data_IF_774088366806
#
_entry.id   IF_774088366806
#
_cell.length_a   1.000
_cell.length_b   1.000
_cell.length_c   1.000
_cell.angle_alpha   90.00
_cell.angle_beta   90.00
_cell.angle_gamma   90.00
#
_symmetry.space_group_name_H-M   'P 1'
#
loop_
_entity.id
_entity.type
_entity.pdbx_description
1 polymer ?
#
# COMPACT_ATOMS: atom_id res chain seq x y z
N UNK A 1 1.97 5.10 -7.75
CA UNK A 1 2.46 5.12 -6.79
C UNK A 1 2.88 4.57 -5.92
N UNK A 2 1.16 3.84 -5.42
CA UNK A 2 1.18 3.43 -4.26
C UNK A 2 2.07 1.60 -4.40
N UNK A 3 2.49 1.24 -5.54
CA UNK A 3 3.33 0.02 -5.82
C UNK A 3 4.37 0.36 -5.90
N UNK A 4 4.91 1.34 -6.22
CA UNK A 4 5.99 1.73 -7.26
C UNK A 4 6.15 2.33 -8.42
N UNK A 5 4.74 2.45 -8.64
CA UNK A 5 4.65 2.93 -10.26
C UNK A 5 3.90 4.50 -10.58
N UNK A 6 5.46 5.61 -10.22
CA UNK A 6 4.69 6.71 -10.79
C UNK A 6 3.57 7.56 -9.92
N UNK A 7 4.53 9.04 -9.33
CA UNK A 7 3.74 9.57 -8.61
C UNK A 7 2.65 10.72 -8.43
N UNK A 8 3.23 11.35 -9.68
CA UNK A 8 2.41 12.86 -10.25
C UNK A 8 0.90 12.29 -10.47
N UNK A 9 1.17 10.90 -10.97
CA UNK A 9 -1.08 11.61 -11.47
C UNK A 9 -1.97 10.58 -10.15
N UNK A 10 -1.22 9.72 -9.59
CA UNK A 10 -1.95 9.62 -8.00
C UNK A 10 -2.14 11.00 -7.27
N UNK A 11 -1.23 11.56 -7.07
CA UNK A 11 -1.20 13.00 -6.79
C UNK A 11 -2.12 13.70 -7.26
N UNK A 12 -2.32 14.32 -8.70
CA UNK A 12 -3.00 14.91 -9.27
C UNK A 12 -4.72 14.03 -8.65
N UNK A 13 -5.48 13.32 -8.92
CA UNK A 13 -6.14 12.64 -8.55
C UNK A 13 -6.38 12.63 -6.62
N UNK A 14 -5.47 12.64 -6.10
CA UNK A 14 -5.32 13.49 -4.62
C UNK A 14 -5.85 14.60 -4.69
N UNK A 15 -5.36 15.79 -5.44
CA UNK A 15 -6.06 17.40 -5.36
C UNK A 15 -7.13 17.26 -5.89
N UNK A 16 -7.32 16.32 -6.81
CA UNK A 16 -9.03 16.54 -7.51
C UNK A 16 -10.11 15.82 -6.20
N UNK A 17 -9.66 14.84 -5.45
CA UNK A 17 -10.40 14.94 -4.49
C UNK A 17 -10.22 15.52 -3.50
N UNK A 18 -9.62 15.92 -3.24
CA UNK A 18 -9.75 17.40 -1.84
C UNK A 18 -10.22 18.78 -2.63
N UNK A 19 -10.11 19.10 -3.65
CA UNK A 19 -10.53 19.93 -4.17
C UNK A 19 -11.97 20.26 -4.84
N UNK A 20 -12.45 19.40 -5.44
CA UNK A 20 -13.69 18.76 -5.27
C UNK A 20 -14.75 19.43 -3.80
N UNK A 21 -14.64 18.46 -2.71
CA UNK A 21 -15.15 18.42 -1.60
C UNK A 21 -15.15 20.07 -1.25
N UNK A 22 -13.81 20.64 -0.86
CA UNK A 22 -13.44 21.65 -0.81
C UNK A 22 -14.22 22.61 -1.61
N UNK A 23 -14.64 23.11 -2.76
CA UNK A 23 -15.16 24.06 -3.33
C UNK A 23 -16.85 23.66 -3.03
N UNK A 24 -17.36 22.47 -2.90
CA UNK A 24 -18.64 22.31 -2.43
C UNK A 24 -18.89 22.80 -0.54
N UNK A 25 -18.02 22.73 0.14
CA UNK A 25 -17.94 23.35 1.54
C UNK A 25 -18.23 25.00 1.01
N UNK A 26 -17.40 25.40 0.24
CA UNK A 26 -17.09 26.74 0.09
C UNK A 26 -18.19 27.24 -0.68
N UNK A 27 -18.82 26.75 -1.38
CA UNK A 27 -20.21 27.42 -1.94
C UNK A 27 -21.10 27.60 -1.11
N UNK A 28 -21.92 25.92 -0.49
CA UNK A 28 -22.47 26.20 0.83
C UNK A 28 -22.42 26.99 2.21
N UNK A 29 -20.77 27.32 2.26
CA UNK A 29 -20.89 28.90 3.22
C UNK A 29 -21.16 29.96 2.12
N UNK A 30 -20.69 29.94 1.38
CA UNK A 30 -21.00 31.75 0.35
C UNK A 30 -22.98 31.42 0.36
N UNK A 31 -23.59 30.38 -0.05
CA UNK A 31 -25.05 30.36 -0.12
C UNK A 31 -25.47 30.34 0.83
N UNK A 32 -24.89 30.53 2.22
CA UNK A 32 -25.24 30.52 3.64
C UNK A 32 -25.11 31.86 3.99
N UNK A 33 -24.22 32.78 3.43
CA UNK A 33 -23.89 34.31 3.98
C UNK A 33 -24.87 35.10 3.21
N UNK A 34 -24.82 34.62 1.69
CA UNK A 34 -25.91 35.32 0.98
C UNK A 34 -27.18 34.97 1.34
N UNK A 35 -27.85 33.91 1.80
CA UNK A 35 -29.46 33.40 2.29
C UNK A 35 -28.96 34.26 3.87
N UNK A 36 -28.29 34.66 4.41
CA UNK A 36 -28.33 35.37 5.93
C UNK A 36 -28.17 36.71 5.60
N UNK A 37 -27.62 37.18 4.11
CA UNK A 37 -28.26 38.98 4.22
C UNK A 37 -29.53 38.61 3.58
N UNK A 38 -30.16 37.64 2.58
CA UNK A 38 -31.10 38.56 2.34
C UNK A 38 -32.26 37.83 3.26
N UNK A 39 -32.24 38.41 4.32
CA UNK A 39 -32.98 37.29 5.38
C UNK A 39 -33.97 35.98 5.77
N UNK A 40 -33.21 35.10 4.53
CA UNK A 40 -33.67 33.69 4.52
C UNK A 40 -33.52 32.85 5.67
N UNK A 41 -34.43 32.05 6.53
CA UNK A 41 -33.78 31.25 7.67
C UNK A 41 -32.52 30.04 6.94
N UNK A 42 -31.44 30.40 6.95
CA UNK A 42 -30.58 29.30 6.77
C UNK A 42 -29.98 29.42 8.22
N UNK A 43 -29.80 28.16 8.74
CA UNK A 43 -28.94 27.57 9.96
C UNK A 43 -28.54 26.53 9.51
N UNK A 44 -26.91 26.39 9.74
CA UNK A 44 -26.35 25.15 9.96
C UNK A 44 -26.66 24.38 11.01
N UNK A 45 -27.00 23.10 11.07
CA UNK A 45 -27.16 22.67 12.00
C UNK A 45 -25.95 20.78 11.81
N UNK A 46 -25.67 20.70 12.52
CA UNK A 46 -24.49 20.03 12.75
C UNK A 46 -24.79 18.21 12.72
N UNK A 47 -26.01 18.33 13.73
CA UNK A 47 -26.80 17.18 13.51
C UNK A 47 -28.17 17.31 13.16
N UNK A 48 -28.55 18.29 11.94
CA UNK A 48 -29.74 18.04 11.60
C UNK A 48 -31.05 18.43 13.29
N UNK A 49 -30.75 18.96 14.00
CA UNK A 49 -31.53 19.41 15.43
C UNK A 49 -31.46 20.79 15.65
N UNK A 50 -32.48 21.64 15.09
CA UNK A 50 -33.06 23.05 15.17
C UNK A 50 -34.04 23.25 14.01
N UNK A 51 -34.13 24.88 14.24
CA UNK A 51 -35.49 25.30 13.73
C UNK A 51 -35.52 25.07 12.03
N UNK A 52 -36.58 24.56 11.66
CA UNK A 52 -36.84 24.04 10.06
C UNK A 52 -37.43 25.64 9.32
N UNK A 53 -37.28 25.87 8.20
CA UNK A 53 -38.56 26.26 7.62
C UNK A 53 -39.45 25.31 7.21
N UNK A 54 -40.58 26.01 7.35
CA UNK A 54 -41.73 25.77 7.72
C UNK A 54 -42.35 24.50 6.54
N UNK A 55 -41.76 24.73 5.04
CA UNK A 55 -42.48 24.31 4.15
C UNK A 55 -41.91 23.31 3.08
N UNK A 56 -40.37 22.82 3.17
CA UNK A 56 -39.73 21.91 2.17
C UNK A 56 -39.84 20.35 2.85
N UNK A 57 -40.85 19.72 3.28
CA UNK A 57 -41.30 18.44 3.39
C UNK A 57 -40.44 17.67 2.38
N UNK A 58 -40.83 18.07 0.25
CA UNK A 58 -40.38 17.05 -0.02
C UNK A 58 -38.60 17.02 -0.14
N UNK A 59 -37.76 17.82 0.77
CA UNK A 59 -36.24 17.83 0.80
C UNK A 59 -35.55 16.66 2.01
N UNK A 60 -36.94 17.11 3.07
CA UNK A 60 -36.90 16.35 4.14
C UNK A 60 -37.03 14.69 3.98
N UNK A 61 -37.87 14.51 3.22
CA UNK A 61 -38.02 13.09 2.57
C UNK A 61 -37.23 12.78 2.10
N UNK A 62 -36.67 13.18 0.52
CA UNK A 62 -35.37 13.04 0.31
C UNK A 62 -34.41 12.97 0.78
N UNK A 63 -34.00 13.48 1.80
CA UNK A 63 -32.73 13.46 2.55
C UNK A 63 -32.76 12.56 3.53
N UNK A 64 -34.31 11.80 3.91
CA UNK A 64 -34.07 10.91 4.69
C UNK A 64 -33.74 9.24 3.77
N UNK A 65 -34.58 9.46 2.60
CA UNK A 65 -34.02 8.22 1.22
C UNK A 65 -33.10 7.87 1.26
N UNK A 66 -32.06 9.17 0.83
CA UNK A 66 -30.72 9.01 0.46
C UNK A 66 -29.78 8.78 1.98
N UNK A 67 -30.38 9.11 3.34
CA UNK A 67 -29.58 8.81 4.01
C UNK A 67 -29.69 7.46 4.60
N UNK A 68 -31.14 6.23 4.20
CA UNK A 68 -31.50 5.06 4.39
C UNK A 68 -30.64 4.30 3.43
N UNK A 69 -30.68 4.86 2.38
CA UNK A 69 -29.42 4.32 1.02
C UNK A 69 -28.31 3.83 1.47
N UNK A 70 -27.55 5.63 2.47
CA UNK A 70 -26.52 5.09 2.87
C UNK A 70 -25.87 4.41 3.68
N UNK A 71 -27.03 4.41 4.83
CA UNK A 71 -27.08 3.19 6.09
C UNK A 71 -27.24 1.96 5.81
N UNK A 72 -28.12 1.61 4.41
CA UNK A 72 -28.07 0.01 4.00
C UNK A 72 -27.02 -0.22 2.86
N UNK A 73 -26.45 0.19 1.92
CA UNK A 73 -25.56 0.27 0.68
C UNK A 73 -24.30 1.05 1.21
N UNK A 74 -24.12 2.34 1.63
CA UNK A 74 -22.74 2.93 1.62
C UNK A 74 -22.04 2.26 2.64
N UNK A 75 -22.51 2.36 4.20
CA UNK A 75 -21.68 2.12 5.28
C UNK A 75 -21.39 0.19 5.14
N UNK A 76 -22.14 -0.79 4.72
CA UNK A 76 -21.59 -1.90 4.90
C UNK A 76 -20.60 -2.04 3.50
N UNK A 77 -20.69 -0.77 2.64
CA UNK A 77 -19.77 -1.05 1.39
C UNK A 77 -18.30 -0.97 2.04
N UNK A 78 -18.48 0.74 2.53
CA UNK A 78 -17.03 1.05 3.62
C UNK A 78 -16.28 0.14 4.46
N UNK A 79 -17.33 -0.58 4.97
CA UNK A 79 -16.83 -1.32 6.00
C UNK A 79 -15.89 -2.81 5.19
N UNK A 80 -16.93 -3.37 4.34
CA UNK A 80 -16.21 -4.65 3.60
C UNK A 80 -15.07 -4.13 3.06
N UNK A 81 -14.96 -2.61 2.14
CA UNK A 81 -14.00 -2.10 1.38
C UNK A 81 -12.57 -1.96 2.65
N UNK A 82 -12.52 -1.17 3.70
CA UNK A 82 -11.90 -1.27 5.09
C UNK A 82 -10.99 -2.71 5.38
N UNK A 83 -12.36 -3.46 5.30
CA UNK A 83 -11.76 -5.26 5.78
C UNK A 83 -10.67 -5.66 4.71
N UNK A 84 -11.38 -5.08 3.41
CA UNK A 84 -9.92 -5.77 2.33
C UNK A 84 -8.45 -4.85 2.33
N UNK A 85 -9.00 -3.16 2.61
CA UNK A 85 -7.81 -2.58 2.66
C UNK A 85 -6.92 -2.57 3.68
N UNK A 86 -7.31 -3.68 4.94
CA UNK A 86 -6.84 -3.75 5.77
C UNK A 86 -6.13 -5.33 5.49
N UNK A 87 -5.96 -5.77 4.62
CA UNK A 87 -5.34 -6.91 4.47
C UNK A 87 -6.21 -8.01 5.22
N UNK A 88 -6.99 -8.07 4.72
CA UNK A 88 -8.17 -9.56 6.06
C UNK A 88 -9.34 -10.17 4.62
N UNK A 89 -9.05 -9.33 3.42
CA UNK A 89 -9.41 -10.51 2.54
C UNK A 89 -8.90 -11.53 1.75
N UNK A 90 -9.30 -11.94 0.71
CA UNK A 90 -8.38 -13.49 0.32
C UNK A 90 -8.68 -12.92 -0.75
N UNK A 91 -8.38 -11.63 -1.40
CA UNK A 91 -8.13 -11.48 -2.80
C UNK A 91 -6.72 -11.02 -3.05
N UNK A 92 -6.19 -10.78 -4.08
CA UNK A 92 -4.52 -10.43 -4.54
C UNK A 92 -4.30 -9.04 -4.06
N UNK A 93 -4.95 -8.14 -3.56
CA UNK A 93 -4.90 -6.48 -3.36
C UNK A 93 -4.81 -6.69 -2.12
N UNK A 94 -5.63 -7.51 -1.03
CA UNK A 94 -5.28 -7.77 0.01
C UNK A 94 -3.97 -9.07 0.63
N UNK A 95 -3.97 -9.31 -0.29
CA UNK A 95 -2.39 -10.09 0.31
C UNK A 95 -1.63 -9.41 -0.08
N UNK A 96 -1.55 -8.87 -0.98
CA UNK A 96 -0.19 -7.47 -1.75
C UNK A 96 -0.41 -6.81 -0.41
N UNK A 97 -1.41 -5.86 0.16
CA UNK A 97 -1.52 -5.55 1.87
C UNK A 97 -0.95 -5.89 2.78
N UNK A 98 -1.21 -7.07 2.66
CA UNK A 98 -0.64 -7.98 3.92
C UNK A 98 1.01 -8.28 3.76
N UNK A 99 1.47 -8.81 2.98
CA UNK A 99 3.21 -9.15 2.56
C UNK A 99 3.43 -7.16 2.79
N UNK A 100 2.81 -6.27 2.26
CA UNK A 100 2.88 -5.02 2.25
C UNK A 100 3.50 -3.84 3.66
N UNK A 101 2.41 -4.71 4.67
CA UNK A 101 2.20 -4.37 6.01
C UNK A 101 3.44 -5.80 6.80
N UNK A 102 3.92 -6.60 5.99
CA UNK A 102 4.67 -7.49 6.81
C UNK A 102 6.45 -6.50 6.34
N UNK A 103 6.67 -6.54 4.89
CA UNK A 103 7.91 -5.53 4.82
C UNK A 103 8.14 -4.26 5.57
N UNK A 104 6.86 -3.46 6.00
CA UNK A 104 6.89 -2.37 6.55
C UNK A 104 7.03 -2.70 8.17
N UNK A 105 6.61 -3.39 8.95
CA UNK A 105 6.97 -3.94 10.40
C UNK A 105 8.37 -4.77 10.54
N UNK A 106 9.28 -5.45 9.53
CA UNK A 106 10.65 -5.37 9.37
C UNK A 106 11.22 -4.29 9.14
N UNK A 107 10.20 -3.12 8.86
CA UNK A 107 11.34 -1.78 8.17
C UNK A 107 12.06 -1.77 7.19
N UNK A 108 12.19 -2.47 5.60
CA UNK A 108 12.71 -2.33 5.08
C UNK A 108 12.29 -2.03 3.47
N UNK A 109 11.00 -1.32 3.69
CA UNK A 109 10.25 -0.49 3.05
C UNK A 109 11.21 0.76 2.81
N UNK A 110 11.32 1.11 1.51
CA UNK A 110 11.88 2.64 1.03
C UNK A 110 11.28 3.96 1.71
N UNK A 111 11.52 5.24 1.87
CA UNK A 111 11.08 5.93 1.81
C UNK A 111 9.46 5.97 0.67
N UNK A 112 9.72 6.15 -0.49
CA UNK A 112 8.94 6.12 -1.52
C UNK A 112 7.35 5.39 -1.03
N UNK A 113 8.12 4.10 -0.98
CA UNK A 113 7.07 2.96 -0.66
C UNK A 113 6.29 3.39 0.52
N UNK A 114 6.96 3.34 1.93
CA UNK A 114 6.41 3.78 2.81
C UNK A 114 5.42 5.26 3.01
N UNK A 115 5.98 6.15 2.33
CA UNK A 115 4.95 7.09 1.86
C UNK A 115 3.56 6.86 0.75
N UNK A 116 4.18 6.15 0.00
CA UNK A 116 3.26 5.74 -0.67
C UNK A 116 1.63 4.90 -0.15
N UNK A 117 2.38 3.79 0.50
CA UNK A 117 1.56 2.90 1.15
C UNK A 117 0.36 3.78 2.62
N UNK A 118 1.23 4.45 2.93
CA UNK A 118 0.19 5.22 4.09
C UNK A 118 -0.89 6.27 3.19
N UNK A 119 -0.57 6.85 1.95
CA UNK A 119 -1.05 7.61 1.47
C UNK A 119 -2.29 6.85 1.01
N UNK A 120 -1.97 5.57 0.40
CA UNK A 120 -3.36 4.89 -0.26
C UNK A 120 -4.05 4.16 0.50
N UNK A 121 -3.23 3.84 2.41
CA UNK A 121 -4.40 3.36 3.44
C UNK A 121 -4.91 4.56 4.07
N UNK A 122 -4.67 5.57 4.09
CA UNK A 122 -5.37 7.05 4.38
C UNK A 122 -6.59 7.12 3.18
N UNK A 123 -6.38 7.30 1.68
CA UNK A 123 -7.22 7.40 0.91
C UNK A 123 -8.12 6.34 1.10
N UNK A 124 -7.73 5.05 1.16
CA UNK A 124 -9.26 3.76 1.18
C UNK A 124 -9.24 3.89 2.70
N UNK A 125 -9.06 4.32 3.16
CA UNK A 125 -10.34 4.67 5.10
C UNK A 125 -10.96 5.51 5.64
N UNK A 126 -9.58 6.80 5.44
CA UNK A 126 -10.22 7.83 6.62
C UNK A 126 -10.89 8.69 5.13
N UNK A 127 -10.62 8.81 4.32
CA UNK A 127 -10.92 9.62 3.27
C UNK A 127 -12.16 9.79 2.65
N UNK A 128 -12.29 8.02 1.84
CA UNK A 128 -13.95 7.86 1.63
C UNK A 128 -14.64 7.99 2.66
N UNK A 129 -14.44 7.98 4.02
CA UNK A 129 -15.13 7.78 5.22
C UNK A 129 -15.81 9.53 5.27
N UNK A 130 -14.45 10.02 5.46
CA UNK A 130 -14.45 11.55 5.52
C UNK A 130 -15.61 12.39 4.56
N UNK A 131 -15.37 11.97 3.14
CA UNK A 131 -16.21 12.44 2.64
C UNK A 131 -18.01 11.81 2.20
N UNK A 132 -17.86 10.99 2.38
CA UNK A 132 -19.45 10.57 2.94
C UNK A 132 -19.55 10.78 4.12
N UNK A 133 -19.26 11.31 5.31
CA UNK A 133 -19.74 12.13 6.29
C UNK A 133 -20.18 13.51 6.11
N UNK A 134 -18.90 13.95 5.41
CA UNK A 134 -19.16 15.35 4.76
C UNK A 134 -20.48 15.67 3.78
N UNK A 135 -20.57 14.65 2.63
CA UNK A 135 -21.55 14.66 1.73
C UNK A 135 -23.09 14.48 2.68
N UNK A 136 -23.26 13.60 3.67
CA UNK A 136 -24.18 13.60 4.74
C UNK A 136 -24.68 15.17 5.48
N UNK A 137 -23.61 15.44 5.71
CA UNK A 137 -23.30 16.88 6.09
C UNK A 137 -23.95 18.13 5.06
N UNK A 138 -23.80 18.02 4.27
CA UNK A 138 -24.29 18.91 3.33
C UNK A 138 -25.96 18.99 2.82
N UNK A 139 -25.76 17.65 2.70
CA UNK A 139 -27.44 16.44 2.22
C UNK A 139 -28.28 17.12 3.37
N UNK A 140 -27.63 17.02 5.01
CA UNK A 140 -28.77 17.34 5.83
C UNK A 140 -28.89 18.67 5.83
N UNK A 141 -28.18 19.57 5.55
CA UNK A 141 -28.41 21.46 5.32
C UNK A 141 -28.44 21.72 3.94
N UNK A 142 -28.88 20.76 2.92
CA UNK A 142 -29.31 21.70 1.74
C UNK A 142 -30.98 21.62 1.84
N UNK A 143 -31.65 22.72 1.10
CA UNK A 143 -33.04 22.53 1.47
C UNK A 143 -33.93 22.04 0.04
N UNK A 144 -33.01 21.88 -1.44
CA UNK A 144 -33.80 21.63 -2.34
C UNK A 144 -33.79 20.26 -2.77
N UNK A 145 -34.77 19.37 -2.63
CA UNK A 145 -34.51 17.84 -2.90
C UNK A 145 -33.83 17.53 -3.77
N UNK A 146 -33.69 18.48 -5.44
CA UNK A 146 -32.92 18.40 -6.61
C UNK A 146 -31.40 18.35 -6.33
N UNK A 147 -31.33 19.48 -5.45
CA UNK A 147 -29.60 19.35 -5.02
C UNK A 147 -29.01 18.37 -4.21
N UNK A 148 -29.87 18.17 -2.91
CA UNK A 148 -29.66 16.57 -1.96
C UNK A 148 -29.13 15.51 -3.35
N UNK A 149 -29.79 15.07 -4.09
CA UNK A 149 -29.76 14.04 -5.00
C UNK A 149 -28.54 14.24 -5.77
N UNK A 150 -28.29 15.45 -6.39
CA UNK A 150 -27.34 15.99 -7.38
C UNK A 150 -25.48 16.01 -6.78
N UNK A 151 -25.77 16.14 -5.27
CA UNK A 151 -24.88 15.87 -4.18
C UNK A 151 -24.14 14.97 -3.70
N UNK A 152 -25.08 13.79 -3.54
CA UNK A 152 -25.17 12.54 -3.28
C UNK A 152 -24.60 12.11 -4.99
N UNK A 153 -25.13 12.08 -6.32
CA UNK A 153 -24.68 11.52 -7.27
C UNK A 153 -23.27 12.29 -7.86
N UNK A 154 -23.11 12.98 -7.40
CA UNK A 154 -21.52 14.28 -7.85
C UNK A 154 -20.35 13.63 -6.62
N UNK A 155 -21.05 13.20 -5.20
CA UNK A 155 -19.54 12.12 -3.90
C UNK A 155 -19.57 10.82 -4.55
N UNK A 156 -20.58 9.92 -4.93
CA UNK A 156 -20.51 8.94 -5.95
C UNK A 156 -19.49 8.57 -6.95
N UNK A 157 -19.74 9.80 -7.71
CA UNK A 157 -18.67 9.60 -8.77
C UNK A 157 -17.22 10.32 -8.61
N UNK A 158 -16.97 11.36 -7.53
CA UNK A 158 -16.04 11.18 -7.20
C UNK A 158 -15.08 9.60 -6.30
N UNK A 159 -15.86 9.34 -5.46
CA UNK A 159 -15.61 7.89 -4.99
C UNK A 159 -14.88 6.71 -6.10
N UNK A 160 -16.20 6.67 -7.35
CA UNK A 160 -15.77 5.96 -8.03
C UNK A 160 -14.15 6.63 -9.06
N UNK A 161 -14.05 7.51 -8.88
CA UNK A 161 -13.30 8.23 -10.02
C UNK A 161 -11.86 7.41 -10.37
N UNK A 162 -11.30 6.96 -8.93
CA UNK A 162 -10.32 6.49 -8.75
C UNK A 162 -9.85 5.38 -9.35
N UNK A 163 -10.86 4.41 -9.23
CA UNK A 163 -11.26 2.94 -9.59
C UNK A 163 -11.33 2.88 -10.79
N UNK A 164 -12.14 3.89 -11.31
CA UNK A 164 -12.09 3.84 -13.10
C UNK A 164 -10.63 4.37 -13.89
N UNK A 165 -10.22 5.24 -13.34
CA UNK A 165 -8.61 5.63 -13.70
C UNK A 165 -7.64 4.58 -13.58
N UNK A 166 -7.41 4.28 -12.39
CA UNK A 166 -6.57 2.61 -12.10
C UNK A 166 -7.38 1.61 -13.24
N UNK A 167 -8.44 1.95 -13.86
CA UNK A 167 -8.71 0.12 -14.56
C UNK A 167 -8.72 1.10 -16.09
N UNK A 168 -8.37 2.32 -16.06
CA UNK A 168 -8.20 2.72 -17.79
C UNK A 168 -6.85 2.05 -18.39
N UNK A 169 -6.98 1.47 -19.73
CA UNK A 169 -5.68 0.88 -20.48
C UNK A 169 -5.03 1.82 -20.96
N UNK A 170 -5.07 2.82 -21.25
CA UNK A 170 -4.46 4.52 -21.53
C UNK A 170 -3.61 4.65 -20.82
N UNK A 171 -3.71 4.71 -19.28
CA UNK A 171 -2.72 4.85 -18.03
C UNK A 171 -1.78 3.80 -18.01
N UNK A 172 -2.24 2.46 -17.44
CA UNK A 172 -1.17 1.46 -17.74
C UNK A 172 -1.48 0.03 -18.35
N UNK A 173 -1.42 0.36 -19.37
CA UNK A 173 -1.44 -0.46 -20.47
C UNK A 173 -1.57 -2.36 -19.96
N UNK A 174 -2.02 -2.95 -19.69
CA UNK A 174 -1.76 -4.46 -19.76
C UNK A 174 -1.02 -4.37 -18.09
N UNK A 175 -1.64 -3.49 -17.20
CA UNK A 175 -1.02 -3.14 -15.75
C UNK A 175 0.57 -3.57 -15.68
N UNK A 176 0.96 -2.88 -16.43
CA UNK A 176 2.38 -3.07 -16.29
C UNK A 176 2.97 -2.55 -15.49
N UNK A 177 2.88 -1.07 -14.33
CA UNK A 177 3.31 -0.70 -13.44
C UNK A 177 3.16 -1.20 -11.67
N UNK A 178 1.68 -1.52 -12.23
CA UNK A 178 1.08 -2.46 -10.65
C UNK A 178 1.81 -3.88 -10.45
N UNK A 179 2.16 -4.67 -11.63
CA UNK A 179 2.59 -6.14 -11.98
C UNK A 179 4.63 -5.81 -11.40
N UNK A 180 4.70 -4.56 -11.79
CA UNK A 180 5.91 -4.19 -11.01
C UNK A 180 6.35 -4.02 -9.99
N UNK A 181 5.66 -3.62 -9.60
CA UNK A 181 5.46 -2.91 -8.19
C UNK A 181 4.63 -3.87 -6.77
N UNK A 182 4.02 -5.15 -7.66
CA UNK A 182 4.42 -6.58 -6.79
C UNK A 182 5.00 -7.41 -6.76
N UNK A 183 5.55 -7.65 -8.27
CA UNK A 183 6.99 -8.49 -8.03
C UNK A 183 8.28 -7.78 -7.63
N UNK A 184 8.31 -6.42 -7.46
CA UNK A 184 9.04 -5.97 -6.38
C UNK A 184 8.63 -6.45 -4.82
N UNK A 185 7.69 -6.58 -4.48
CA UNK A 185 7.61 -6.87 -3.31
C UNK A 185 7.67 -7.92 -2.96
N UNK A 186 6.82 -8.81 -3.65
CA UNK A 186 7.71 -10.42 -3.25
C UNK A 186 9.41 -10.39 -3.36
N UNK A 187 9.61 -9.68 -4.56
CA UNK A 187 11.16 -9.83 -4.32
C UNK A 187 12.07 -9.53 -2.99
N UNK A 188 11.04 -8.46 -2.32
CA UNK A 188 11.62 -7.97 -1.13
C UNK A 188 11.23 -8.61 -0.13
N UNK A 189 10.20 -9.33 -0.23
CA UNK A 189 10.09 -10.54 0.90
C UNK A 189 10.71 -11.57 0.72
N UNK A 190 11.32 -12.02 -0.35
CA UNK A 190 11.56 -13.31 -0.62
C UNK A 190 13.27 -13.32 -0.31
N UNK A 191 13.70 -11.66 -0.76
CA UNK A 191 15.14 -11.89 -0.65
C UNK A 191 15.89 -11.11 0.72
N UNK A 192 14.63 -11.24 2.06
CA UNK A 192 14.71 -10.56 3.15
C UNK A 192 16.50 -9.61 3.17
N UNK A 193 16.30 -8.79 2.25
CA UNK A 193 17.35 -7.60 1.83
C UNK A 193 18.00 -6.94 3.46
N UNK A 194 18.18 -7.21 4.11
CA UNK A 194 18.30 -7.00 5.60
C UNK A 194 19.14 -7.83 6.13
N UNK A 195 18.67 -9.00 5.92
CA UNK A 195 19.47 -9.78 6.36
C UNK A 195 20.85 -10.03 5.49
N UNK A 196 20.25 -10.17 3.84
CA UNK A 196 21.54 -10.29 2.65
C UNK A 196 22.60 -8.81 3.06
N UNK A 197 22.22 -7.87 3.55
CA UNK A 197 23.42 -6.89 3.66
C UNK A 197 23.93 -6.71 5.16
N UNK A 198 23.61 -7.22 6.34
CA UNK A 198 23.49 -7.36 7.40
C UNK A 198 24.26 -8.68 8.42
N UNK A 199 25.72 -8.87 8.88
CA UNK A 199 26.39 -9.55 8.90
C UNK A 199 25.74 -10.38 10.41
N UNK A 200 25.43 -9.45 11.11
CA UNK A 200 24.61 -10.04 12.33
C UNK A 200 23.41 -10.73 12.01
N UNK A 201 22.62 -9.88 11.61
CA UNK A 201 21.42 -10.42 10.67
C UNK A 201 21.70 -11.78 10.37
N UNK A 202 22.23 -11.96 9.46
CA UNK A 202 22.52 -13.42 8.51
C UNK A 202 22.80 -14.44 9.51
N UNK A 203 24.29 -14.14 10.42
CA UNK A 203 24.54 -15.22 11.64
C UNK A 203 23.33 -15.76 12.24
N UNK A 204 22.70 -14.47 12.34
CA UNK A 204 21.10 -15.17 13.38
C UNK A 204 20.42 -15.98 12.62
N UNK A 205 19.98 -15.65 11.32
CA UNK A 205 19.06 -16.03 10.79
C UNK A 205 19.60 -17.46 10.36
N UNK A 206 20.77 -17.81 10.32
CA UNK A 206 20.97 -18.97 9.79
C UNK A 206 21.90 -19.97 10.67
N UNK A 207 22.50 -19.17 11.74
CA UNK A 207 23.19 -19.93 13.21
C UNK A 207 24.19 -20.06 12.52
N UNK A 208 24.79 -19.11 11.87
CA UNK A 208 26.25 -19.44 11.61
C UNK A 208 27.07 -18.68 12.33
N UNK A 209 28.51 -19.08 12.82
CA UNK A 209 29.41 -17.93 13.36
C UNK A 209 29.44 -16.55 12.66
N UNK A 210 29.08 -15.61 13.12
CA UNK A 210 29.34 -13.86 13.03
C UNK A 210 30.66 -13.94 12.28
N UNK A 211 31.63 -14.24 12.51
CA UNK A 211 33.37 -14.32 11.99
C UNK A 211 33.34 -15.07 10.90
N UNK A 212 32.86 -16.41 10.67
CA UNK A 212 32.35 -17.09 9.04
C UNK A 212 32.09 -16.46 8.22
N UNK A 213 31.05 -15.40 8.57
CA UNK A 213 30.24 -14.52 7.63
C UNK A 213 30.38 -13.18 7.44
N UNK A 214 31.80 -12.97 7.93
CA UNK A 214 32.52 -11.29 8.04
C UNK A 214 33.43 -12.04 7.17
N UNK A 215 34.23 -13.28 7.55
CA UNK A 215 35.69 -13.87 6.21
C UNK A 215 35.06 -14.03 4.86
N UNK A 216 33.82 -14.71 4.87
CA UNK A 216 33.29 -15.02 3.36
C UNK A 216 32.69 -13.48 2.74
N UNK A 217 32.40 -12.40 3.30
CA UNK A 217 32.11 -10.60 2.75
C UNK A 217 33.43 -10.47 2.82
N UNK A 218 34.85 -11.02 2.90
CA UNK A 218 36.27 -10.14 2.99
C UNK A 218 36.29 -8.98 3.80
N UNK A 219 35.42 -8.91 5.08
CA UNK A 219 34.92 -8.41 5.92
C UNK A 219 34.63 -6.97 5.62
N UNK A 220 33.65 -7.25 4.76
CA UNK A 220 32.81 -5.84 4.42
C UNK A 220 31.47 -5.87 5.00
N UNK A 221 31.26 -4.20 5.59
CA UNK A 221 30.18 -4.30 6.44
C UNK A 221 28.88 -4.34 5.44
N UNK A 222 29.01 -4.38 4.13
CA UNK A 222 27.56 -4.17 3.32
C UNK A 222 27.43 -5.65 2.59
N UNK A 223 28.36 -6.54 3.32
CA UNK A 223 28.00 -8.23 3.09
C UNK A 223 27.63 -8.66 1.61
N UNK A 224 26.56 -8.79 1.03
CA UNK A 224 25.99 -9.17 -0.19
C UNK A 224 25.59 -8.34 -1.26
N UNK A 225 25.38 -6.71 -0.26
CA UNK A 225 24.79 -5.97 -1.10
C UNK A 225 26.33 -4.77 -1.05
N UNK A 226 26.97 -5.01 -2.74
CA UNK A 226 28.28 -4.22 -2.84
C UNK A 226 28.22 -3.79 -4.44
N UNK A 227 27.77 -2.90 -5.04
CA UNK A 227 27.84 -2.04 -6.02
C UNK A 227 29.30 -2.55 -6.70
N UNK A 228 30.57 -1.84 -6.36
CA UNK A 228 31.40 -2.43 -6.71
C UNK A 228 31.96 -4.01 -7.25
N UNK A 229 31.62 -4.64 -6.16
CA UNK A 229 32.02 -6.45 -6.05
C UNK A 229 30.87 -6.70 -7.39
N UNK A 230 29.25 -6.24 -7.13
CA UNK A 230 28.78 -6.48 -8.52
C UNK A 230 28.96 -6.18 -9.55
N UNK A 231 29.74 -4.51 -10.15
CA UNK A 231 30.44 -4.21 -10.99
C UNK A 231 31.19 -5.12 -11.79
N UNK A 232 32.15 -5.54 -10.59
CA UNK A 232 33.38 -6.48 -10.66
C UNK A 232 32.90 -7.38 -11.85
N UNK A 233 32.05 -8.49 -10.87
CA UNK A 233 31.64 -10.22 -11.49
C UNK A 233 30.85 -9.83 -12.45
N UNK A 234 29.69 -8.74 -12.40
CA UNK A 234 29.02 -8.66 -13.93
C UNK A 234 29.81 -8.47 -15.14
N UNK A 235 31.44 -7.75 -14.87
CA UNK A 235 32.09 -7.95 -16.30
C UNK A 235 33.49 -8.96 -16.52
N UNK A 236 32.95 -9.43 -15.10
CA UNK A 236 33.60 -10.91 -15.63
C UNK A 236 33.29 -12.22 -16.21
N UNK A 237 34.16 -12.93 -17.52
CA UNK A 237 33.24 -14.19 -17.53
C UNK A 237 32.96 -15.20 -17.51
N UNK A 238 33.53 -15.76 -15.98
CA UNK A 238 33.73 -16.50 -15.09
C UNK A 238 32.14 -16.66 -14.83
N UNK A 239 31.44 -15.42 -13.99
CA UNK A 239 30.38 -15.21 -13.71
C UNK A 239 28.86 -15.02 -14.95
N UNK A 240 29.57 -15.20 -16.33
CA UNK A 240 28.53 -14.71 -17.08
C UNK A 240 27.76 -16.00 -18.09
N UNK A 241 26.69 -16.31 -18.43
CA UNK A 241 25.97 -17.43 -19.59
C UNK A 241 26.69 -16.99 -20.64
N UNK A 242 26.60 -17.82 -21.41
CA UNK A 242 27.73 -17.75 -23.36
C UNK A 242 27.13 -17.28 -23.71
N UNK A 243 25.66 -16.59 -24.04
CA UNK A 243 25.14 -15.79 -24.77
C UNK A 243 25.49 -14.13 -24.07
N UNK A 244 25.69 -14.00 -22.59
CA UNK A 244 26.17 -12.47 -22.48
C UNK A 244 27.35 -12.14 -22.41
N UNK A 245 28.53 -13.67 -22.47
CA UNK A 245 29.31 -13.44 -22.75
C UNK A 245 29.99 -12.88 -24.35
N UNK A 246 29.61 -12.87 -25.27
CA UNK A 246 29.37 -12.83 -26.47
C UNK A 246 28.47 -11.39 -26.84
N UNK A 247 27.34 -11.06 -26.64
CA UNK A 247 26.65 -9.71 -25.88
C UNK A 247 27.84 -8.94 -25.16
N UNK A 248 28.53 -8.86 -24.67
CA UNK A 248 29.70 -8.10 -23.50
C UNK A 248 30.99 -7.83 -24.27
N UNK A 249 31.19 -8.86 -25.25
CA UNK A 249 32.56 -8.95 -25.67
C UNK A 249 32.21 -8.02 -27.24
N UNK A 250 30.91 -8.37 -28.12
CA UNK A 250 30.48 -7.55 -29.06
C UNK A 250 30.22 -6.21 -28.65
N UNK A 251 30.00 -5.51 -27.50
CA UNK A 251 30.02 -4.14 -26.90
C UNK A 251 31.35 -3.48 -26.54
N UNK A 252 32.02 -4.64 -26.09
CA UNK A 252 33.74 -4.12 -25.68
C UNK A 252 34.06 -3.37 -27.17
N UNK A 253 33.96 -4.60 -28.24
CA UNK A 253 34.60 -4.21 -28.93
C UNK A 253 33.68 -2.40 -30.14
N UNK A 254 32.62 -2.33 -29.85
CA UNK A 254 31.65 -1.62 -30.19
C UNK A 254 31.98 -0.42 -29.57
N UNK A 255 32.14 -0.34 -28.46
CA UNK A 255 32.99 1.05 -27.71
C UNK A 255 34.23 1.35 -28.21
N UNK A 256 35.28 0.23 -28.85
CA UNK A 256 36.49 0.58 -28.86
C UNK A 256 36.56 0.88 -30.69
N UNK A 257 35.49 0.83 -31.18
CA UNK A 257 35.35 1.05 -33.04
C UNK A 257 34.03 1.92 -32.49
N UNK A 258 33.89 2.96 -32.03
CA UNK A 258 33.28 3.75 -31.74
C UNK A 258 31.92 3.85 -32.40
N UNK A 259 31.51 2.29 -32.46
CA UNK A 259 30.21 2.44 -33.12
C UNK A 259 28.75 2.69 -32.39
N UNK A 260 28.20 3.63 -32.52
CA UNK A 260 27.08 3.98 -31.97
C UNK A 260 26.35 3.03 -32.04
N UNK A 261 25.39 2.83 -32.85
CA UNK A 261 24.37 1.35 -33.08
C UNK A 261 24.90 0.05 -32.53
N UNK A 262 25.77 -0.33 -33.12
CA UNK A 262 26.35 -1.80 -31.60
C UNK A 262 26.16 -1.63 -30.67
N UNK A 263 26.46 -0.41 -29.88
CA UNK A 263 26.44 -0.10 -29.05
C UNK A 263 25.34 0.25 -28.00
N UNK A 264 24.41 0.89 -29.26
CA UNK A 264 23.09 0.51 -28.90
C UNK A 264 22.29 -0.52 -28.61
N UNK A 265 22.47 -1.64 -29.76
CA UNK A 265 22.08 -2.97 -29.60
C UNK A 265 22.72 -3.65 -28.35
N UNK A 266 23.76 -3.72 -28.01
CA UNK A 266 24.54 -4.23 -27.16
C UNK A 266 24.36 -4.09 -25.73
N UNK A 267 24.02 -3.01 -25.70
CA UNK A 267 24.10 -1.91 -24.46
C UNK A 267 22.19 -2.68 -23.79
N UNK A 268 22.41 -3.37 -22.58
CA UNK A 268 21.11 -3.78 -22.16
C UNK A 268 20.37 -2.76 -21.86
N UNK A 269 19.25 -2.39 -22.31
CA UNK A 269 18.44 -0.65 -22.21
C UNK A 269 18.11 -0.98 -21.06
N UNK A 270 18.31 -0.02 -20.21
CA UNK A 270 17.74 0.19 -18.57
C UNK A 270 16.09 0.60 -18.92
N UNK A 271 15.14 -0.02 -19.01
CA UNK A 271 13.98 0.11 -18.93
C UNK A 271 13.10 0.78 -18.08
N UNK A 272 13.38 1.93 -18.35
CA UNK A 272 12.09 2.93 -17.59
C UNK A 272 10.75 2.75 -18.01
N UNK A 273 9.51 2.55 -16.68
CA UNK A 273 8.38 2.72 -16.94
C UNK A 273 7.86 3.95 -17.14
N UNK A 274 7.05 4.26 -18.62
CA UNK A 274 6.91 5.90 -18.75
C UNK A 274 7.83 7.01 -19.50
N UNK A 275 7.46 7.35 -20.09
CA UNK A 275 8.28 8.33 -20.79
C UNK A 275 8.62 10.14 -19.92
N UNK A 276 7.64 10.08 -19.48
CA UNK A 276 7.88 11.44 -18.55
C UNK A 276 8.42 11.01 -17.28
N UNK A 277 8.77 9.76 -16.61
CA UNK A 277 9.55 9.35 -16.02
C UNK A 277 11.35 9.02 -16.30
N UNK A 278 10.71 9.00 -17.22
CA UNK A 278 12.57 8.58 -18.07
C UNK A 278 12.91 10.35 -18.45
N UNK A 279 12.33 11.19 -18.74
CA UNK A 279 12.89 12.91 -18.98
C UNK A 279 12.94 13.46 -17.77
N UNK A 280 12.20 13.31 -16.74
CA UNK A 280 12.20 13.77 -15.41
C UNK A 280 13.64 12.84 -14.46
N UNK A 281 14.02 11.70 -14.69
CA UNK A 281 14.94 11.07 -14.02
C UNK A 281 16.58 11.66 -14.85
N UNK A 282 16.14 11.98 -16.43
CA UNK A 282 17.15 12.60 -17.37
C UNK A 282 17.17 14.02 -16.73
N UNK A 283 16.65 14.37 -16.46
CA UNK A 283 16.63 15.91 -16.24
C UNK A 283 17.12 16.12 -15.02
N UNK A 284 16.92 15.16 -13.58
CA UNK A 284 17.81 15.38 -12.59
C UNK A 284 19.02 14.51 -12.84
N UNK A 285 19.17 13.85 -13.65
CA UNK A 285 20.89 13.06 -13.67
C UNK A 285 20.69 11.74 -12.68
N UNK A 286 19.21 10.83 -12.89
CA UNK A 286 19.59 9.39 -11.30
C UNK A 286 19.49 8.93 -12.86
N UNK A 287 20.67 8.18 -12.75
CA UNK A 287 20.85 7.08 -13.28
C UNK A 287 20.50 6.06 -12.53
N UNK A 288 19.83 4.94 -12.93
CA UNK A 288 19.07 3.74 -12.13
C UNK A 288 17.56 4.28 -11.85
N UNK A 289 17.22 2.90 -11.10
CA UNK A 289 16.08 2.98 -10.20
C UNK A 289 14.96 1.95 -10.72
N UNK A 290 14.90 1.50 -12.18
CA UNK A 290 13.76 0.64 -12.40
C UNK A 290 14.04 -0.96 -11.17
N UNK A 291 12.97 -2.03 -10.97
CA UNK A 291 12.55 -2.73 -9.98
C UNK A 291 13.74 -3.37 -10.21
N UNK A 292 14.34 -4.04 -11.32
CA UNK A 292 15.91 -4.70 -11.10
C UNK A 292 17.19 -4.43 -11.17
N UNK A 293 17.29 -3.19 -10.90
CA UNK A 293 18.51 -2.47 -11.11
C UNK A 293 18.88 -1.80 -9.49
N UNK A 294 17.64 -2.20 -9.01
CA UNK A 294 17.46 -2.17 -7.34
C UNK A 294 18.33 -2.88 -6.94
N UNK A 295 18.16 -4.19 -7.41
CA UNK A 295 18.72 -5.87 -6.47
C UNK A 295 19.91 -6.00 -7.37
N UNK A 296 20.33 -5.19 -8.41
CA UNK A 296 22.07 -5.29 -8.73
C UNK A 296 22.69 -5.59 -8.40
N UNK A 297 22.82 -4.83 -6.94
CA UNK A 297 24.66 -4.26 -6.18
C UNK A 297 23.98 -5.55 -5.04
N UNK A 298 23.21 -6.82 -5.11
CA UNK A 298 23.36 -8.05 -4.66
C UNK A 298 23.59 -9.13 -5.46
N UNK A 299 24.14 -8.89 -6.83
CA UNK A 299 24.32 -9.46 -7.92
C UNK A 299 26.62 -10.00 -7.96
N UNK A 300 26.44 -9.98 -6.24
CA UNK A 300 28.14 -10.45 -6.04
C UNK A 300 28.42 -12.11 -5.88
N UNK A 301 28.38 -12.48 -7.43
CA UNK A 301 28.31 -13.83 -7.60
C UNK A 301 29.32 -14.88 -6.78
N UNK A 302 31.03 -13.53 -6.71
CA UNK A 302 31.82 -14.46 -5.70
C UNK A 302 31.72 -14.54 -4.24
N UNK A 303 30.84 -13.98 -4.07
CA UNK A 303 30.36 -13.86 -2.55
C UNK A 303 29.35 -15.19 -2.59
N UNK A 304 28.60 -14.86 -3.08
CA UNK A 304 27.47 -15.95 -3.00
C UNK A 304 28.00 -17.31 -3.21
N UNK A 305 28.84 -17.55 -3.79
CA UNK A 305 29.53 -19.25 -3.84
C UNK A 305 29.96 -19.50 -2.50
N UNK A 306 30.47 -18.64 -1.91
CA UNK A 306 31.23 -18.86 -0.46
C UNK A 306 29.87 -19.04 0.46
N UNK A 307 28.83 -18.10 0.41
CA UNK A 307 27.73 -18.38 1.27
C UNK A 307 26.89 -19.40 1.38
N UNK A 308 26.88 -20.01 0.02
CA UNK A 308 25.88 -20.85 -0.26
C UNK A 308 26.18 -22.49 0.60
N UNK A 309 27.63 -21.84 1.14
CA UNK A 309 28.05 -23.49 2.19
C UNK A 309 28.34 -23.08 3.47
N UNK A 310 27.66 -21.69 3.93
CA UNK A 310 28.51 -21.00 5.26
C UNK A 310 27.24 -22.13 6.21
N UNK A 311 25.52 -21.65 5.74
CA UNK A 311 24.56 -22.69 6.54
C UNK A 311 24.89 -23.91 6.68
N UNK A 312 24.57 -25.28 7.70
CA UNK A 312 24.43 -26.45 8.13
C UNK A 312 23.43 -27.15 6.59
N UNK A 313 24.10 -27.67 6.03
CA UNK A 313 22.90 -28.15 4.80
C UNK A 313 21.82 -29.21 5.73
N UNK A 314 20.36 -28.52 5.72
CA UNK A 314 19.31 -29.35 6.76
C UNK A 314 19.43 -30.90 6.31
N UNK A 315 19.51 -31.68 7.14
CA UNK A 315 19.08 -33.35 7.45
C UNK A 315 17.76 -33.71 6.87
N UNK A 316 17.49 -34.58 6.37
CA UNK A 316 16.20 -35.14 5.60
C UNK A 316 15.67 -35.22 6.89
N UNK A 317 15.69 -35.73 7.82
CA UNK A 317 15.07 -35.71 9.38
C UNK A 317 14.25 -34.06 9.59
N UNK A 318 14.72 -32.97 9.29
CA UNK A 318 13.92 -31.31 9.64
C UNK A 318 13.29 -31.39 8.21
N UNK A 319 13.55 -31.98 7.24
CA UNK A 319 13.09 -31.87 5.94
C UNK A 319 11.48 -33.04 6.49
N UNK A 320 11.25 -34.08 6.55
CA UNK A 320 10.43 -34.94 6.35
C UNK A 320 9.83 -35.74 7.72
N UNK A 321 8.82 -36.00 7.89
CA UNK A 321 8.22 -36.98 9.39
C UNK A 321 7.47 -37.73 8.21
N UNK A 322 7.72 -39.20 9.30
CA UNK A 322 7.13 -40.33 8.78
C UNK A 322 5.89 -40.53 10.04
N UNK A 323 4.57 -40.63 9.39
CA UNK A 323 3.39 -41.28 10.02
C UNK A 323 3.44 -42.70 10.25
N UNK A 324 3.26 -43.41 11.66
CA UNK A 324 3.41 -43.90 12.12
C UNK A 324 2.64 -45.20 11.79
N UNK A 325 1.70 -44.80 10.91
CA UNK A 325 0.26 -45.81 10.90
C UNK A 325 0.50 -46.62 9.67
N UNK A 326 0.52 -47.60 9.61
CA UNK A 326 0.67 -48.60 8.35
C UNK A 326 0.18 -47.81 7.18
N UNK A 327 1.16 -48.06 6.42
CA UNK A 327 1.92 -47.35 4.92
C UNK A 327 2.25 -46.24 4.87
N UNK A 328 3.90 -46.13 5.23
CA UNK A 328 4.80 -45.28 5.32
C UNK A 328 4.42 -44.31 4.51
N UNK A 329 3.71 -43.02 4.75
CA UNK A 329 4.09 -41.74 3.76
C UNK A 329 4.59 -40.72 4.13
N UNK A 330 5.12 -40.44 3.40
CA UNK A 330 6.65 -39.59 3.62
C UNK A 330 5.85 -38.18 3.61
N UNK A 331 6.02 -37.38 4.98
CA UNK A 331 5.08 -36.31 4.65
C UNK A 331 6.28 -35.05 4.41
N UNK A 332 6.41 -33.59 4.44
CA UNK A 332 7.16 -32.73 4.41
C UNK A 332 6.67 -31.95 5.58
N UNK A 333 7.37 -32.02 6.65
CA UNK A 333 7.39 -30.73 7.44
C UNK A 333 7.03 -29.51 7.26
N UNK A 334 6.83 -28.89 6.02
CA UNK A 334 6.35 -27.83 5.09
C UNK A 334 4.81 -28.22 5.50
N UNK A 335 4.15 -27.55 6.27
CA UNK A 335 2.37 -27.71 5.91
C UNK A 335 2.75 -26.47 4.43
N UNK A 336 2.92 -27.53 3.24
CA UNK A 336 2.44 -26.82 1.87
C UNK A 336 1.21 -26.00 2.09
N UNK A 337 0.91 -24.79 2.01
CA UNK A 337 0.02 -24.16 1.74
C UNK A 337 -0.22 -23.59 -0.10
N UNK A 338 -0.69 -25.03 -0.81
CA UNK A 338 -0.03 -25.48 -2.40
C UNK A 338 -0.95 -23.96 -3.04
N UNK A 339 -0.17 -23.05 -3.74
CA UNK A 339 -0.51 -22.44 -4.25
C UNK A 339 -1.73 -22.57 -5.58
N UNK A 340 -2.79 -22.42 -5.58
CA UNK A 340 -3.37 -22.19 -6.74
C UNK A 340 -3.50 -21.31 -7.61
N UNK A 341 -4.46 -21.54 -8.90
CA UNK A 341 -4.56 -20.37 -9.90
C UNK A 341 -5.51 -19.42 -9.56
N UNK A 342 -6.56 -19.98 -8.40
CA UNK A 342 -6.99 -18.68 -7.87
C UNK A 342 -6.49 -18.36 -6.48
N UNK A 343 -4.88 -18.79 -6.06
CA UNK A 343 -4.69 -18.31 -5.31
C UNK A 343 -3.30 -18.37 -5.06
N UNK A 344 -2.57 -17.87 -6.16
CA UNK A 344 -1.45 -17.65 -6.13
C UNK A 344 -0.03 -17.81 -5.44
N UNK A 345 -0.38 -16.87 -4.30
CA UNK A 345 0.62 -16.39 -3.45
C UNK A 345 0.23 -16.98 -1.67
N UNK A 346 -0.62 -17.95 -1.84
CA UNK A 346 -0.79 -18.73 -0.46
C UNK A 346 -0.20 -18.88 0.36
N UNK A 347 1.17 -19.57 0.18
CA UNK A 347 2.40 -19.90 0.49
C UNK A 347 2.94 -18.26 1.52
N UNK A 348 2.58 -17.31 1.23
CA UNK A 348 3.01 -16.19 1.50
C UNK A 348 2.43 -15.43 2.64
N UNK A 349 1.63 -15.88 3.18
CA UNK A 349 0.60 -15.38 4.32
C UNK A 349 1.44 -16.04 5.60
N UNK A 350 1.78 -15.10 6.14
CA UNK A 350 2.71 -15.69 7.35
C UNK A 350 1.71 -15.99 8.79
N UNK A 351 0.38 -15.41 8.84
CA UNK A 351 -0.47 -15.91 10.06
C UNK A 351 -1.06 -17.27 9.77
N UNK A 352 -0.13 -18.30 9.84
CA UNK A 352 -0.36 -19.60 10.40
C UNK A 352 -1.58 -19.59 11.25
N UNK A 353 -2.57 -19.98 11.29
CA UNK A 353 -3.58 -20.64 12.83
C UNK A 353 -4.84 -19.66 13.02
N UNK A 354 -4.83 -18.54 12.60
CA UNK A 354 -6.26 -17.23 12.67
C UNK A 354 -6.92 -17.35 12.09
N UNK A 355 -8.21 -17.57 11.56
CA UNK A 355 -8.88 -16.88 10.53
C UNK A 355 -8.48 -15.72 10.24
N UNK A 356 -9.13 -15.02 9.18
CA UNK A 356 -8.84 -13.42 8.68
C UNK A 356 -9.61 -12.97 9.16
N UNK A 357 -10.53 -13.07 9.41
CA UNK A 357 -11.34 -12.03 10.59
C UNK A 357 -10.72 -11.73 12.18
N UNK A 358 -10.67 -13.12 12.47
CA UNK A 358 -9.75 -12.84 13.77
C UNK A 358 -8.55 -12.12 13.91
N UNK A 359 -7.84 -12.17 12.98
CA UNK A 359 -6.51 -11.67 12.78
C UNK A 359 -6.30 -9.39 12.70
N UNK A 360 -7.62 -9.83 11.61
CA UNK A 360 -8.20 -8.45 11.05
C UNK A 360 -8.60 -7.70 12.23
N UNK A 361 -9.64 -8.57 13.54
CA UNK A 361 -10.11 -8.11 14.66
C UNK A 361 -9.19 -7.83 15.61
N UNK A 362 -8.10 -8.51 15.78
CA UNK A 362 -6.38 -8.16 16.55
C UNK A 362 -6.13 -7.18 16.21
N UNK A 363 -5.62 -6.48 14.53
CA UNK A 363 -4.98 -5.82 14.56
C UNK A 363 -5.96 -4.41 14.80
N UNK A 364 -7.17 -4.38 14.10
CA UNK A 364 -7.78 -3.28 14.35
C UNK A 364 -8.46 -2.93 16.09
N UNK A 365 -8.15 -4.03 17.16
CA UNK A 365 -7.87 -3.43 18.47
C UNK A 365 -6.43 -2.73 18.58
N UNK A 366 -5.35 -3.44 17.73
CA UNK A 366 -4.02 -3.36 18.59
C UNK A 366 -3.63 -1.47 17.95
N UNK A 367 -4.45 -1.05 16.75
CA UNK A 367 -4.44 0.04 16.63
C UNK A 367 -5.32 1.13 17.27
N UNK A 368 -6.05 0.70 17.20
CA UNK A 368 -7.22 1.83 18.47
C UNK A 368 -6.52 2.13 19.69
N UNK A 369 -5.93 0.59 20.60
CA UNK A 369 -5.43 0.76 21.26
C UNK A 369 -3.82 1.16 21.90
N UNK A 370 -3.20 1.72 20.58
CA UNK A 370 -2.26 1.97 19.89
C UNK A 370 -0.81 1.17 20.41
N UNK A 371 -0.85 -0.32 21.05
CA UNK A 371 -0.35 -1.29 20.79
C UNK A 371 0.95 -1.54 19.87
N UNK A 372 0.27 -1.65 18.79
CA UNK A 372 1.24 -1.74 17.98
C UNK A 372 2.10 -0.68 17.26
N UNK A 373 1.88 0.83 17.62
CA UNK A 373 2.55 1.94 17.40
C UNK A 373 3.46 2.08 18.59
N UNK A 374 3.10 1.34 20.26
CA UNK A 374 3.96 1.50 20.94
C UNK A 374 5.56 0.65 20.81
N UNK A 375 4.76 -0.53 20.15
CA UNK A 375 5.75 -1.62 20.12
C UNK A 375 6.78 -1.22 19.23
N UNK A 376 6.12 -0.46 17.96
CA UNK A 376 6.90 0.02 16.69
C UNK A 376 7.92 1.48 17.26
N UNK A 377 7.31 2.37 17.86
CA UNK A 377 8.46 3.25 18.31
C UNK A 377 9.16 2.60 19.91
N UNK A 378 9.06 1.52 20.14
CA UNK A 378 9.99 0.91 21.16
C UNK A 378 11.13 0.14 20.54
N UNK A 379 10.80 -0.35 19.45
CA UNK A 379 12.08 -0.93 18.46
C UNK A 379 12.71 -0.13 17.87
N UNK A 380 12.19 1.20 17.12
CA UNK A 380 12.61 2.72 16.65
C UNK A 380 13.53 2.93 17.50
N UNK A 381 12.96 2.89 19.07
CA UNK A 381 13.97 3.62 19.85
C UNK A 381 15.25 3.17 20.48
N UNK A 382 14.80 1.47 20.37
CA UNK A 382 16.50 0.33 20.84
C UNK A 382 17.31 1.21 19.35
N UNK A 383 16.78 0.60 18.03
CA UNK A 383 18.10 1.21 17.04
C UNK A 383 18.52 2.48 17.17
N UNK A 384 18.08 3.59 18.22
CA UNK A 384 18.69 4.59 18.39
C UNK A 384 18.47 5.54 17.20
N UNK A 385 17.19 5.68 16.10
CA UNK A 385 16.68 6.47 15.19
C UNK A 385 15.57 7.02 15.31
N UNK A 386 15.62 8.31 16.14
CA UNK A 386 15.16 9.32 16.15
C UNK A 386 14.04 9.82 15.43
N UNK A 387 14.60 9.96 14.13
CA UNK A 387 13.63 10.12 13.24
C UNK A 387 12.68 9.09 12.95
N UNK A 388 13.06 7.93 12.50
CA UNK A 388 11.98 6.89 12.67
C UNK A 388 11.33 6.81 13.99
N UNK A 389 11.45 7.45 15.10
CA UNK A 389 11.02 7.34 16.33
C UNK A 389 9.52 8.39 15.79
N UNK A 390 9.94 9.48 15.69
CA UNK A 390 8.92 10.56 15.26
C UNK A 390 8.40 9.71 14.28
N UNK A 391 8.68 9.92 12.86
CA UNK A 391 7.87 9.27 11.70
C UNK A 391 6.68 8.35 12.36
N UNK A 392 7.39 7.16 13.06
CA UNK A 392 6.13 6.45 13.95
C UNK A 392 5.03 7.13 14.86
N UNK A 393 5.24 8.35 15.48
CA UNK A 393 4.59 8.68 16.12
C UNK A 393 3.58 9.19 15.44
N UNK A 394 4.10 9.83 13.95
CA UNK A 394 2.94 10.75 13.24
C UNK A 394 2.05 10.13 12.61
N UNK A 395 2.67 9.05 11.85
CA UNK A 395 2.16 7.44 11.10
C UNK A 395 0.76 6.97 12.64
N UNK A 396 1.26 6.70 13.32
CA UNK A 396 0.30 6.46 14.51
C UNK A 396 -0.93 7.03 14.48
N UNK A 397 -0.49 8.66 14.70
CA UNK A 397 -1.82 9.62 15.06
C UNK A 397 -2.70 9.26 13.73
N UNK A 398 -2.13 9.21 12.61
CA UNK A 398 -2.64 9.76 11.04
C UNK A 398 -3.71 7.68 11.33
N UNK A 399 -2.81 6.76 11.49
CA UNK A 399 -3.66 5.90 11.77
C UNK A 399 -4.83 5.55 12.65
N UNK A 400 -4.40 5.99 14.13
CA UNK A 400 -5.38 6.38 14.56
C UNK A 400 -6.67 6.84 14.67
N UNK A 401 -6.47 8.13 14.08
CA UNK A 401 -7.46 8.57 13.57
C UNK A 401 -8.28 8.28 12.13
N UNK A 402 -7.79 7.31 11.41
CA UNK A 402 -8.61 6.54 10.46
C UNK A 402 -9.36 6.04 10.94
N UNK A 403 -9.07 4.80 11.76
CA UNK A 403 -9.78 4.02 12.31
C UNK A 403 -10.64 4.41 13.37
N UNK A 404 -10.73 5.75 14.07
CA UNK A 404 -11.87 6.12 14.51
C UNK A 404 -12.98 6.87 13.84
N UNK A 405 -12.20 7.65 13.02
CA UNK A 405 -13.19 7.94 11.56
C UNK A 405 -14.29 6.96 10.87
N UNK A 406 -13.24 5.76 10.67
CA UNK A 406 -14.16 4.08 10.58
C UNK A 406 -15.31 4.42 11.36
N UNK A 407 -15.07 3.97 12.53
CA UNK A 407 -15.91 3.88 13.88
C UNK A 407 -16.66 4.93 14.02
N UNK A 408 -16.37 6.10 13.60
CA UNK A 408 -17.69 7.07 14.11
C UNK A 408 -18.72 7.25 12.47
N UNK A 409 -17.76 6.90 11.66
CA UNK A 409 -19.03 7.21 10.83
C UNK A 409 -20.76 6.59 10.69
N UNK A 410 -20.40 4.83 10.89
CA UNK A 410 -21.82 4.36 10.88
C UNK A 410 -22.90 5.03 12.03
N UNK A 411 -22.21 5.39 13.26
CA UNK A 411 -22.58 6.15 14.32
C UNK A 411 -23.23 7.16 14.00
N UNK A 412 -22.57 8.09 13.14
CA UNK A 412 -23.04 9.17 12.62
C UNK A 412 -24.15 9.55 11.78
N UNK A 413 -23.74 7.96 10.52
CA UNK A 413 -25.25 7.97 10.09
C UNK A 413 -26.65 7.83 10.55
N UNK A 414 -26.08 6.74 12.17
CA UNK A 414 -27.70 6.59 12.43
C UNK A 414 -27.89 7.52 13.55
N UNK A 415 -27.14 8.59 14.06
CA UNK A 415 -27.19 9.69 14.52
C UNK A 415 -28.54 10.63 13.56
N UNK A 416 -27.85 10.94 12.23
CA UNK A 416 -28.43 11.92 11.51
C UNK A 416 -29.76 11.44 10.92
N UNK A 417 -29.84 10.06 10.57
CA UNK A 417 -31.42 9.49 10.44
C UNK A 417 -32.19 9.45 11.19
N UNK A 418 -32.05 9.22 12.24
CA UNK A 418 -33.13 9.41 13.83
C UNK A 418 -33.28 10.40 14.09
N UNK A 419 -32.25 11.49 14.16
CA UNK A 419 -32.78 12.63 14.15
C UNK A 419 -33.83 13.45 13.21
N UNK A 420 -33.28 13.14 11.64
CA UNK A 420 -34.31 13.75 10.78
C UNK A 420 -35.53 12.81 10.73
N UNK A 421 -36.08 11.69 11.24
CA UNK A 421 -37.19 10.87 11.40
C UNK A 421 -37.78 11.35 12.71
N UNK A 422 -37.42 11.97 13.57
CA UNK A 422 -37.82 12.21 15.26
C UNK A 422 -38.26 13.66 14.43
N UNK A 423 -37.80 14.51 14.18
CA UNK A 423 -37.73 15.37 13.46
C UNK A 423 -38.92 15.74 12.17
N UNK A 424 -39.47 14.97 11.05
CA UNK A 424 -40.32 14.54 10.80
C UNK A 424 -41.48 14.05 11.61
N UNK A 425 -41.70 12.93 12.60
CA UNK A 425 -43.15 12.71 12.95
C UNK A 425 -43.34 13.89 14.45
N UNK A 426 -42.28 14.74 14.43
CA UNK A 426 -43.14 15.97 15.52
C UNK A 426 -44.03 16.76 14.83
N UNK A 427 -43.57 16.78 14.01
CA UNK A 427 -44.50 17.36 12.52
C UNK A 427 -46.14 16.95 11.87
N UNK A 428 -45.83 15.49 11.58
CA UNK A 428 -46.87 14.54 11.81
C UNK A 428 -48.35 14.34 12.74
#
# INVERSE_FOLDING_TARGET
GILGSGFMIPFAIVILQITAPALLIWNLLQARDVAREAGECFDLQLFGFGYKCPDDHVAQSMAIVVLFYYIIKVVPNVFYAFYINAGGGDDLYSRLVSMRRDLWMRGDDRWEQKFGFRIDEYMNTAYVTLLFMLNMFIIVNTQNAFEILLNALAFEFIVSFDEEFVDTPWWDPNRRWIAAGAMEMVLQEVLERRVLSNAQAFATRFQVPLEEVQEAADNDRNLLMNREVSRRDRNDPAFMSSDDIVKHLCLRVALDTHNKEAIREYQQPVQYFGRVMKELKALWGVEGGGVFDRNADYRTWSRWERFLYLPKVPNLDDILYMDDVKGAQIHAKCKDIVSTPEQPFANLDNRAGFTEEVAFMTYYFEVITLQLQCKLIYLAALEGDFAKVLYRIVDGVFQWVAFLLQLSFPIYSLVLIVGMTLTLFEWI
#
